data_IF_043982141622
#
_entry.id   IF_043982141622
#
_cell.length_a   1.000
_cell.length_b   1.000
_cell.length_c   1.000
_cell.angle_alpha   90.00
_cell.angle_beta   90.00
_cell.angle_gamma   90.00
#
_symmetry.space_group_name_H-M   'P 1'
#
loop_
_entity.id
_entity.type
_entity.pdbx_description
1 polymer ?
#
# COMPACT_ATOMS: atom_id res chain seq x y z
N UNK A 1 32.64 -2.40 27.11
CA UNK A 1 32.66 -2.07 25.72
C UNK A 1 31.31 -0.90 25.51
N UNK A 2 31.50 -0.29 24.84
CA UNK A 2 30.26 0.87 24.34
C UNK A 2 29.14 0.63 23.71
N UNK A 3 28.76 0.94 23.53
CA UNK A 3 27.45 0.41 22.55
C UNK A 3 27.76 0.31 21.44
N UNK A 4 27.64 -0.53 20.57
CA UNK A 4 27.93 -0.81 19.42
C UNK A 4 27.54 -2.14 18.67
N UNK A 5 27.93 -2.22 17.24
CA UNK A 5 28.02 -3.15 16.42
C UNK A 5 28.95 -3.60 15.57
N UNK A 6 29.31 -4.70 14.77
CA UNK A 6 30.02 -5.12 13.89
C UNK A 6 29.58 -6.05 13.20
N UNK A 7 29.76 -5.89 11.82
CA UNK A 7 29.95 -7.04 11.21
C UNK A 7 30.85 -8.09 10.81
N UNK A 8 30.84 -8.95 11.18
CA UNK A 8 31.19 -10.44 11.83
C UNK A 8 32.60 -10.72 10.36
N UNK A 9 33.81 -11.26 10.51
CA UNK A 9 34.42 -11.43 9.55
C UNK A 9 33.63 -12.67 8.61
N UNK A 10 32.79 -13.50 9.15
CA UNK A 10 32.16 -14.61 8.38
C UNK A 10 30.93 -13.28 7.41
N UNK A 11 30.51 -12.48 8.24
CA UNK A 11 29.56 -11.55 7.85
C UNK A 11 30.42 -10.96 6.48
N UNK A 12 31.32 -10.87 6.80
CA UNK A 12 31.88 -9.53 6.00
C UNK A 12 32.34 -10.37 4.29
N UNK A 13 32.63 -12.11 4.95
CA UNK A 13 33.46 -12.54 3.67
C UNK A 13 31.54 -13.10 2.81
N UNK A 14 30.19 -13.30 3.97
CA UNK A 14 29.26 -13.53 3.29
C UNK A 14 28.95 -12.49 1.66
N UNK A 15 28.72 -10.73 2.59
CA UNK A 15 28.26 -10.02 2.14
C UNK A 15 29.59 -9.64 0.51
N UNK A 16 30.65 -9.85 1.01
CA UNK A 16 31.60 -10.01 0.26
C UNK A 16 31.19 -10.69 -1.74
N UNK A 17 31.06 -11.97 -1.33
CA UNK A 17 30.99 -12.85 -2.16
C UNK A 17 29.35 -12.81 -2.97
N UNK A 18 28.76 -12.09 -2.59
CA UNK A 18 27.00 -11.77 -3.24
C UNK A 18 27.11 -10.79 -4.36
N UNK A 19 26.80 -10.73 -5.43
CA UNK A 19 27.12 -10.20 -6.70
C UNK A 19 25.18 -9.79 -6.67
N UNK A 20 25.14 -9.02 -7.77
CA UNK A 20 23.61 -8.43 -7.82
C UNK A 20 22.96 -9.76 -8.43
N UNK A 21 21.65 -9.63 -8.31
CA UNK A 21 20.55 -10.54 -8.39
C UNK A 21 20.61 -11.99 -7.57
N UNK A 22 21.84 -12.13 -6.96
CA UNK A 22 22.04 -13.02 -5.49
C UNK A 22 21.51 -12.67 -3.92
N UNK A 23 20.69 -14.02 -3.66
CA UNK A 23 19.69 -13.38 -2.39
C UNK A 23 20.47 -13.33 -1.29
N UNK A 24 20.28 -12.65 -0.18
CA UNK A 24 20.62 -12.71 1.12
C UNK A 24 19.78 -13.17 2.32
N UNK A 25 19.51 -14.15 2.53
CA UNK A 25 19.00 -14.97 3.36
C UNK A 25 18.90 -14.97 4.37
N UNK A 26 18.39 -14.02 5.31
CA UNK A 26 18.52 -14.12 7.11
C UNK A 26 17.77 -14.75 7.67
N UNK A 27 18.58 -16.00 8.52
CA UNK A 27 17.81 -16.92 8.61
C UNK A 27 17.14 -17.12 10.21
N UNK A 28 18.04 -16.23 10.93
CA UNK A 28 17.07 -15.42 12.22
C UNK A 28 17.86 -14.59 12.68
N UNK A 29 17.06 -14.20 14.24
CA UNK A 29 17.40 -13.05 14.88
C UNK A 29 17.71 -12.97 16.40
N UNK A 30 18.52 -13.24 16.96
CA UNK A 30 18.17 -13.53 18.40
C UNK A 30 18.57 -11.94 19.43
N UNK A 31 18.23 -12.08 20.49
CA UNK A 31 18.84 -11.26 21.30
C UNK A 31 19.45 -12.00 22.95
N UNK A 32 20.16 -11.55 23.17
CA UNK A 32 20.93 -12.13 24.50
C UNK A 32 21.16 -11.36 25.57
N UNK A 33 21.99 -11.65 26.75
CA UNK A 33 22.14 -11.18 27.89
C UNK A 33 23.70 -11.31 28.14
N UNK A 34 24.20 -11.91 27.55
CA UNK A 34 25.78 -11.89 27.45
C UNK A 34 26.61 -10.32 27.34
N UNK A 35 28.05 -10.33 28.21
CA UNK A 35 28.36 -9.29 27.90
C UNK A 35 29.67 -9.74 27.71
N UNK A 36 30.42 -8.63 26.48
CA UNK A 36 31.69 -9.23 25.95
C UNK A 36 32.70 -8.80 26.73
N UNK A 37 33.47 -9.99 27.03
CA UNK A 37 34.58 -10.15 27.45
C UNK A 37 35.76 -9.26 27.09
N UNK A 38 36.68 -8.20 28.02
CA UNK A 38 37.52 -7.63 27.96
C UNK A 38 38.40 -7.41 26.77
N UNK A 39 38.91 -8.90 26.56
CA UNK A 39 40.25 -9.76 25.62
C UNK A 39 39.51 -10.19 24.33
N UNK A 40 38.20 -9.46 23.98
CA UNK A 40 37.58 -10.38 22.60
C UNK A 40 37.00 -9.58 21.86
N UNK A 41 37.81 -10.23 20.26
CA UNK A 41 36.74 -9.18 19.64
C UNK A 41 35.16 -9.78 18.83
N UNK A 42 34.30 -8.96 18.81
CA UNK A 42 32.66 -9.30 18.62
C UNK A 42 32.96 -9.72 16.68
N UNK A 43 33.99 -9.15 16.33
CA UNK A 43 34.28 -9.44 15.09
C UNK A 43 34.78 -10.76 14.63
N UNK A 44 35.21 -11.51 15.23
CA UNK A 44 35.32 -13.31 15.29
C UNK A 44 33.89 -13.96 16.03
N UNK A 45 33.41 -13.70 16.34
CA UNK A 45 31.97 -14.33 16.89
C UNK A 45 31.07 -14.95 16.04
N UNK A 46 30.94 -16.48 16.06
CA UNK A 46 30.16 -16.97 15.75
C UNK A 46 28.76 -17.33 15.81
N UNK A 47 28.46 -16.78 17.61
CA UNK A 47 27.29 -16.86 17.66
C UNK A 47 27.31 -15.80 18.84
N UNK A 48 25.78 -15.28 19.45
CA UNK A 48 26.11 -14.64 20.78
C UNK A 48 26.36 -15.74 21.98
N UNK A 49 26.74 -14.61 23.31
CA UNK A 49 27.68 -15.05 24.14
C UNK A 49 26.51 -15.98 25.13
N UNK A 50 25.68 -15.53 25.37
CA UNK A 50 24.49 -15.75 25.78
C UNK A 50 23.06 -15.81 25.39
N UNK A 51 22.89 -16.74 24.49
CA UNK A 51 21.55 -16.60 23.61
C UNK A 51 20.41 -16.34 24.80
N UNK A 52 19.38 -16.04 24.63
CA UNK A 52 18.28 -15.86 25.47
C UNK A 52 17.20 -16.41 24.44
N UNK A 53 16.36 -15.71 23.95
CA UNK A 53 15.40 -15.88 22.73
C UNK A 53 15.30 -15.32 21.25
N UNK A 54 14.35 -15.65 20.73
CA UNK A 54 14.46 -15.29 19.23
C UNK A 54 13.84 -14.12 19.18
N UNK A 55 14.12 -13.06 18.70
CA UNK A 55 13.33 -12.10 18.15
C UNK A 55 12.95 -12.38 16.21
N UNK A 56 12.30 -11.57 15.93
CA UNK A 56 11.68 -11.04 14.55
C UNK A 56 12.02 -9.74 14.16
N UNK A 57 11.74 -9.72 12.85
CA UNK A 57 12.07 -8.08 12.55
C UNK A 57 10.99 -7.63 11.50
N UNK A 58 11.01 -6.39 10.95
CA UNK A 58 10.36 -5.78 10.06
C UNK A 58 11.02 -6.66 8.56
N UNK A 59 10.39 -6.40 7.48
CA UNK A 59 11.17 -6.94 6.21
C UNK A 59 12.15 -6.23 5.74
N UNK A 60 13.01 -6.74 5.50
CA UNK A 60 14.35 -5.79 4.96
C UNK A 60 13.63 -4.99 3.58
N UNK A 61 14.54 -3.74 3.33
CA UNK A 61 14.49 -2.78 2.67
C UNK A 61 15.91 -2.42 1.97
N UNK A 62 16.25 -2.87 0.63
CA UNK A 62 17.20 -2.81 -0.14
C UNK A 62 16.95 -1.41 -0.96
N UNK A 63 17.96 -0.39 -0.54
CA UNK A 63 17.92 0.67 -1.64
C UNK A 63 19.30 1.46 -0.97
N UNK A 64 19.83 2.21 -2.10
CA UNK A 64 20.79 2.71 -1.91
C UNK A 64 21.95 2.46 -1.66
N UNK A 65 22.36 1.28 -2.41
CA UNK A 65 23.55 -0.02 -1.51
C UNK A 65 23.34 -0.57 -0.25
N UNK A 66 22.28 -0.57 0.60
CA UNK A 66 22.28 -0.58 1.76
C UNK A 66 20.94 -1.66 1.84
N UNK A 67 20.56 -2.23 3.11
CA UNK A 67 19.59 -3.33 3.47
C UNK A 67 19.24 -2.45 5.19
N UNK A 68 17.72 -2.58 4.96
CA UNK A 68 17.66 -1.56 6.34
C UNK A 68 16.33 -2.12 6.89
N UNK A 69 16.25 -2.35 8.14
CA UNK A 69 15.44 -3.42 8.84
C UNK A 69 15.70 -3.15 10.42
N UNK A 70 14.14 -3.45 11.12
CA UNK A 70 13.82 -3.00 12.28
C UNK A 70 14.22 -4.55 13.29
N UNK A 71 14.87 -5.36 14.25
CA UNK A 71 15.34 -5.66 14.62
C UNK A 71 13.87 -5.63 16.08
N UNK A 72 13.09 -6.59 16.17
CA UNK A 72 12.20 -6.43 17.47
C UNK A 72 12.11 -7.37 17.84
N UNK A 73 12.37 -7.34 19.43
CA UNK A 73 12.03 -8.40 20.51
C UNK A 73 11.02 -8.26 21.22
N UNK A 74 10.08 -9.04 21.38
CA UNK A 74 8.50 -9.22 21.75
C UNK A 74 8.37 -10.26 22.79
N UNK A 75 7.99 -10.01 23.87
CA UNK A 75 7.89 -10.73 25.19
C UNK A 75 7.37 -11.80 24.87
N UNK A 76 5.72 -11.75 23.50
CA UNK A 76 4.81 -12.63 23.51
C UNK A 76 5.00 -13.70 22.40
N UNK A 77 6.46 -13.60 22.11
CA UNK A 77 6.84 -14.46 20.61
C UNK A 77 7.31 -16.41 21.35
N UNK A 78 7.17 -16.64 20.54
CA UNK A 78 7.31 -18.33 20.60
C UNK A 78 6.99 -18.84 22.20
N UNK A 79 5.87 -18.38 22.52
CA UNK A 79 5.24 -18.89 23.66
C UNK A 79 5.20 -18.28 24.99
N UNK A 80 5.40 -16.95 24.96
CA UNK A 80 5.85 -15.60 25.73
C UNK A 80 7.09 -16.19 26.65
N UNK A 81 7.90 -15.32 26.90
CA UNK A 81 8.94 -14.95 27.90
C UNK A 81 7.88 -15.36 29.10
N UNK A 82 8.75 -16.11 29.86
CA UNK A 82 8.61 -17.33 31.07
C UNK A 82 9.26 -16.06 32.40
N UNK A 83 10.10 -15.76 32.38
CA UNK A 83 11.26 -14.89 33.56
C UNK A 83 11.56 -13.48 32.37
N UNK A 84 11.87 -12.31 33.37
CA UNK A 84 12.23 -11.31 32.15
C UNK A 84 13.96 -11.34 32.37
N UNK A 85 14.65 -10.63 32.25
CA UNK A 85 15.85 -10.83 31.69
C UNK A 85 16.35 -9.37 30.96
N UNK A 86 17.90 -8.97 31.25
CA UNK A 86 18.26 -8.16 31.00
C UNK A 86 19.05 -8.17 29.35
N UNK A 87 18.28 -7.56 28.21
CA UNK A 87 19.03 -7.74 26.94
C UNK A 87 19.85 -6.55 26.90
N UNK A 88 21.40 -7.86 26.17
CA UNK A 88 22.55 -7.33 26.52
C UNK A 88 23.08 -6.88 24.98
N UNK A 89 22.76 -8.13 24.23
CA UNK A 89 23.60 -8.10 22.87
C UNK A 89 21.91 -8.73 22.22
N UNK A 90 22.33 -8.64 20.18
CA UNK A 90 21.83 -9.04 19.66
C UNK A 90 22.32 -9.30 18.33
N UNK A 91 21.79 -10.60 17.51
CA UNK A 91 22.66 -11.18 16.34
C UNK A 91 21.79 -11.38 15.56
N UNK A 92 22.16 -10.89 14.46
CA UNK A 92 21.34 -11.10 12.87
C UNK A 92 22.02 -12.03 12.35
N UNK A 93 21.33 -13.42 11.89
CA UNK A 93 22.53 -14.64 11.03
C UNK A 93 21.75 -14.71 9.59
N UNK A 94 22.39 -15.00 8.63
CA UNK A 94 22.26 -15.58 7.76
C UNK A 94 22.86 -17.05 7.05
N UNK A 95 22.28 -17.33 5.68
CA UNK A 95 22.58 -18.62 5.25
C UNK A 95 23.83 -18.10 4.18
N UNK A 96 24.87 -19.08 4.59
CA UNK A 96 26.27 -19.11 3.57
C UNK A 96 26.01 -20.85 3.25
N UNK A 97 25.41 -21.04 2.02
CA UNK A 97 25.71 -22.28 1.02
C UNK A 97 24.91 -23.10 2.28
N UNK A 98 25.01 -23.87 2.74
CA UNK A 98 24.37 -24.97 4.06
C UNK A 98 24.81 -24.54 5.27
N UNK A 99 25.55 -23.59 5.38
CA UNK A 99 25.77 -22.84 6.69
C UNK A 99 25.06 -21.83 7.07
N UNK A 100 24.68 -22.04 9.11
CA UNK A 100 24.30 -20.36 9.16
C UNK A 100 25.62 -19.86 9.94
N UNK A 101 25.50 -18.29 9.97
CA UNK A 101 26.82 -17.76 10.51
C UNK A 101 25.89 -16.60 10.91
N UNK A 102 26.78 -16.10 12.28
CA UNK A 102 26.34 -14.71 12.60
C UNK A 102 27.00 -13.45 12.04
N UNK A 103 25.95 -12.92 10.84
CA UNK A 103 26.30 -11.55 10.02
C UNK A 103 26.38 -10.46 10.51
N UNK A 104 25.92 -10.32 11.71
CA UNK A 104 25.75 -8.99 12.43
C UNK A 104 25.61 -9.01 14.14
N UNK A 105 26.58 -8.57 14.73
CA UNK A 105 26.42 -9.14 16.16
C UNK A 105 26.80 -7.51 16.55
N UNK A 106 25.51 -7.19 17.59
CA UNK A 106 26.11 -5.91 17.94
C UNK A 106 25.71 -6.04 20.35
N UNK A 107 25.96 -4.75 21.02
CA UNK A 107 25.94 -5.14 22.00
C UNK A 107 25.59 -3.55 22.90
N UNK A 108 24.80 -3.84 23.67
CA UNK A 108 23.86 -2.75 24.24
C UNK A 108 25.47 -2.17 25.07
N UNK A 109 26.23 -3.13 25.79
CA UNK A 109 27.10 -1.92 26.49
C UNK A 109 27.07 -1.98 27.81
N UNK A 110 27.24 -1.03 28.31
CA UNK A 110 26.72 -0.54 30.05
C UNK A 110 25.06 0.30 29.49
N UNK A 111 24.26 0.16 28.83
CA UNK A 111 23.00 0.14 28.57
C UNK A 111 22.25 -0.52 28.26
N UNK A 112 22.22 -1.95 29.38
CA UNK A 112 21.28 -2.98 29.12
C UNK A 112 20.22 -2.59 29.13
N UNK A 113 19.14 -3.25 28.57
CA UNK A 113 17.23 -3.14 28.58
C UNK A 113 16.87 -4.52 29.38
N UNK A 114 15.85 -3.93 30.24
CA UNK A 114 15.23 -5.45 31.25
C UNK A 114 13.83 -5.37 30.01
N UNK A 115 14.19 -6.40 30.32
CA UNK A 115 12.27 -6.96 29.12
C UNK A 115 11.51 -7.81 30.65
N UNK A 116 10.59 -7.64 30.63
CA UNK A 116 9.47 -8.08 31.69
C UNK A 116 9.08 -9.43 30.82
N UNK A 117 8.39 -10.61 31.54
CA UNK A 117 7.67 -11.90 31.74
C UNK A 117 6.45 -11.08 30.73
N UNK A 118 6.14 -12.24 29.72
CA UNK A 118 4.54 -12.06 28.90
C UNK A 118 3.51 -12.39 29.88
N UNK A 119 2.91 -11.50 30.78
CA UNK A 119 2.02 -11.99 31.91
C UNK A 119 0.68 -11.06 31.80
N UNK A 120 -0.50 -11.56 31.49
CA UNK A 120 -2.03 -11.01 31.22
C UNK A 120 -1.70 -10.19 30.13
N UNK A 121 -1.16 -10.58 29.10
CA UNK A 121 -1.65 -9.90 28.08
C UNK A 121 -0.59 -8.67 27.43
N UNK A 122 -0.17 -8.25 28.21
CA UNK A 122 1.02 -7.25 28.80
C UNK A 122 2.30 -7.26 27.57
N UNK A 123 2.61 -7.01 26.63
CA UNK A 123 3.96 -7.34 25.53
C UNK A 123 5.02 -6.00 25.86
N UNK A 124 6.44 -6.49 26.58
CA UNK A 124 7.62 -5.69 26.02
C UNK A 124 7.97 -5.47 24.95
N UNK A 125 8.35 -4.76 24.37
CA UNK A 125 8.87 -4.43 22.89
C UNK A 125 9.89 -4.08 22.76
N UNK A 126 11.29 -4.41 22.27
CA UNK A 126 12.50 -3.36 22.14
C UNK A 126 12.61 -3.87 20.37
N UNK A 127 12.98 -2.22 20.24
CA UNK A 127 13.67 -2.21 18.45
C UNK A 127 14.82 -1.77 18.56
N UNK A 128 15.50 -2.30 17.64
CA UNK A 128 16.68 -1.81 17.16
C UNK A 128 17.71 -1.94 15.57
N UNK A 129 17.47 -0.63 15.02
CA UNK A 129 17.54 -0.58 13.27
C UNK A 129 18.71 -0.81 13.54
N UNK A 130 18.66 -1.55 11.90
CA UNK A 130 19.57 -2.01 11.74
C UNK A 130 19.96 -1.59 10.18
N UNK A 131 21.35 -1.51 9.90
CA UNK A 131 21.95 -1.25 8.28
C UNK A 131 22.94 -1.22 7.76
N UNK A 132 22.80 -2.47 7.12
CA UNK A 132 24.40 -3.31 6.19
C UNK A 132 23.96 -2.64 5.06
N UNK A 133 25.53 -2.06 4.79
CA UNK A 133 25.92 -1.93 3.64
C UNK A 133 26.18 -3.03 2.65
N UNK A 134 25.94 -3.18 1.33
CA UNK A 134 25.42 -4.74 0.38
C UNK A 134 25.54 -3.97 -1.29
N UNK A 135 26.00 -4.76 -2.29
CA UNK A 135 26.45 -4.66 -2.78
C UNK A 135 25.03 -4.35 -3.57
N UNK A 136 25.05 -3.79 -4.72
CA UNK A 136 23.39 -3.24 -5.70
C UNK A 136 22.80 -4.26 -6.18
N UNK A 137 22.02 -3.83 -5.93
CA UNK A 137 21.19 -5.16 -6.41
C UNK A 137 20.94 -6.45 -6.04
N UNK A 138 21.20 -7.03 -4.54
CA UNK A 138 21.38 -7.75 -3.79
C UNK A 138 19.83 -7.80 -3.21
N UNK A 139 19.06 -8.90 -3.35
CA UNK A 139 17.87 -8.98 -3.14
C UNK A 139 18.26 -9.75 -1.19
N UNK A 140 17.54 -9.29 -0.54
CA UNK A 140 17.45 -9.59 0.56
C UNK A 140 16.32 -10.13 1.45
N UNK A 141 16.01 -11.60 2.07
CA UNK A 141 15.17 -11.72 2.32
C UNK A 141 15.18 -12.78 3.74
N UNK A 142 13.67 -13.11 4.70
CA UNK A 142 13.93 -13.30 5.65
C UNK A 142 13.26 -15.19 5.60
N UNK A 143 14.06 -16.34 6.46
CA UNK A 143 13.56 -17.32 6.38
C UNK A 143 12.46 -17.39 7.06
N UNK A 144 12.46 -16.36 8.75
CA UNK A 144 10.94 -16.79 9.51
C UNK A 144 10.06 -15.05 9.00
N UNK A 145 8.67 -15.86 9.73
CA UNK A 145 7.81 -14.44 9.31
C UNK A 145 8.15 -13.30 10.14
N UNK A 146 8.35 -12.00 9.04
CA UNK A 146 8.17 -10.82 9.65
C UNK A 146 6.76 -10.47 11.02
N UNK A 147 6.94 -10.15 11.64
CA UNK A 147 6.28 -10.23 12.83
C UNK A 147 6.20 -8.96 13.68
N UNK A 148 6.74 -8.38 13.21
CA UNK A 148 7.12 -6.38 14.03
C UNK A 148 5.87 -5.93 13.66
N UNK A 149 5.50 -5.67 15.03
CA UNK A 149 4.83 -4.30 15.25
C UNK A 149 4.65 -2.89 13.71
N UNK A 150 3.68 -2.66 12.92
CA UNK A 150 3.88 -1.70 12.00
C UNK A 150 3.76 -0.60 12.90
N UNK A 151 4.50 0.96 12.80
CA UNK A 151 3.65 2.21 13.59
C UNK A 151 3.16 3.10 13.14
N UNK A 152 2.67 3.83 13.81
CA UNK A 152 1.68 4.90 12.76
C UNK A 152 2.18 5.43 12.10
N UNK A 153 3.73 5.87 12.16
CA UNK A 153 4.01 6.58 11.34
C UNK A 153 4.30 5.84 9.45
N UNK A 154 4.62 4.65 9.83
CA UNK A 154 4.69 3.80 8.37
C UNK A 154 3.34 3.26 8.30
N UNK A 155 2.24 3.29 8.73
CA UNK A 155 0.57 3.11 8.58
C UNK A 155 0.31 4.58 7.78
N UNK A 156 0.92 5.33 7.92
CA UNK A 156 0.36 6.51 7.55
C UNK A 156 0.79 7.34 6.07
N UNK A 157 2.39 6.81 6.58
CA UNK A 157 2.92 6.88 4.78
C UNK A 157 2.80 5.92 4.08
N UNK A 158 2.08 4.54 4.14
CA UNK A 158 1.24 3.33 2.86
C UNK A 158 0.28 4.42 2.97
N UNK A 159 -0.99 4.57 3.55
CA UNK A 159 -1.60 5.45 3.63
C UNK A 159 -1.72 6.61 2.27
N UNK A 160 -1.02 7.66 2.83
CA UNK A 160 -0.73 9.07 1.93
C UNK A 160 -0.01 8.88 0.80
N UNK A 161 0.84 7.73 0.39
CA UNK A 161 1.44 7.39 -0.68
C UNK A 161 1.29 6.71 -1.59
N UNK A 162 0.55 5.49 -1.13
CA UNK A 162 0.22 4.79 -2.17
C UNK A 162 -1.59 4.42 -2.21
N UNK A 163 -2.15 4.06 -0.92
CA UNK A 163 -3.20 3.70 -0.88
C UNK A 163 -4.28 4.64 -1.22
N UNK A 164 -4.64 6.72 -0.99
CA UNK A 164 -4.97 7.37 -1.29
C UNK A 164 -4.92 7.82 -2.76
N UNK A 165 -3.60 7.96 -2.87
CA UNK A 165 -3.41 7.98 -4.64
C UNK A 165 -3.77 7.25 -5.36
N UNK A 166 -4.33 5.64 -5.04
CA UNK A 166 -4.71 4.64 -5.87
C UNK A 166 -6.09 5.14 -5.69
N UNK A 167 -6.82 5.27 -4.90
CA UNK A 167 -8.13 5.38 -4.59
C UNK A 167 -8.95 6.38 -5.27
N UNK A 168 -7.99 8.03 -5.38
CA UNK A 168 -8.31 8.60 -6.11
C UNK A 168 -8.21 8.12 -7.42
N UNK A 169 -7.12 7.85 -7.81
CA UNK A 169 -7.46 7.25 -9.47
C UNK A 169 -8.59 6.55 -9.84
N UNK A 170 -8.45 5.28 -8.84
CA UNK A 170 -10.27 4.87 -9.83
C UNK A 170 -11.36 5.69 -9.33
N UNK A 171 -11.73 6.50 -8.65
CA UNK A 171 -12.79 7.01 -8.44
C UNK A 171 -13.13 8.41 -9.44
N UNK A 172 -11.62 8.77 -10.11
CA UNK A 172 -11.51 9.50 -10.76
C UNK A 172 -11.65 9.31 -12.30
N UNK A 173 -11.48 7.51 -12.43
CA UNK A 173 -11.39 6.73 -13.67
C UNK A 173 -13.18 6.16 -13.62
N UNK A 174 -13.99 6.18 -12.51
CA UNK A 174 -14.81 5.35 -12.26
C UNK A 174 -15.57 6.35 -12.62
N UNK A 175 -16.05 7.38 -12.48
CA UNK A 175 -16.74 8.95 -12.48
C UNK A 175 -16.31 10.00 -13.02
N UNK A 176 -17.33 10.48 -13.66
CA UNK A 176 -17.60 12.09 -14.20
C UNK A 176 -18.07 12.89 -13.42
N UNK A 177 -17.64 13.76 -12.48
CA UNK A 177 -18.91 14.62 -11.98
C UNK A 177 -18.74 16.73 -12.76
N UNK A 178 -19.72 16.54 -13.26
CA UNK A 178 -19.70 18.30 -13.40
C UNK A 178 -20.77 19.00 -13.53
N UNK A 179 -21.05 20.23 -12.71
CA UNK A 179 -22.13 21.05 -13.13
C UNK A 179 -22.36 21.49 -14.41
N UNK A 180 -23.41 21.30 -14.81
CA UNK A 180 -24.08 21.45 -16.08
C UNK A 180 -25.45 22.42 -16.00
N UNK A 181 -25.48 23.06 -17.39
CA UNK A 181 -26.79 24.03 -17.23
C UNK A 181 -27.42 23.53 -18.70
N UNK A 182 -29.20 23.31 -18.27
CA UNK A 182 -29.32 22.85 -19.23
C UNK A 182 -30.08 23.81 -20.06
N UNK A 183 -30.41 24.50 -20.79
CA UNK A 183 -30.50 25.29 -21.90
C UNK A 183 -31.94 25.78 -21.92
N UNK A 184 -32.96 26.77 -21.85
CA UNK A 184 -34.66 26.87 -21.97
C UNK A 184 -34.72 26.47 -23.41
N UNK A 185 -33.28 27.38 -24.28
CA UNK A 185 -33.39 27.04 -25.92
C UNK A 185 -33.13 26.12 -26.43
N UNK A 186 -32.57 25.19 -25.75
CA UNK A 186 -32.03 23.41 -26.29
C UNK A 186 -33.39 22.93 -26.55
N UNK A 187 -34.35 22.61 -25.99
CA UNK A 187 -35.72 21.94 -26.01
C UNK A 187 -36.81 21.84 -27.57
N UNK A 188 -36.54 20.82 -27.86
CA UNK A 188 -37.36 20.54 -29.07
C UNK A 188 -38.41 19.42 -29.02
N UNK A 189 -39.35 19.41 -29.82
CA UNK A 189 -40.92 18.78 -29.64
C UNK A 189 -40.13 17.18 -29.85
N UNK A 190 -40.29 15.79 -28.86
CA UNK A 190 -40.31 14.58 -29.30
C UNK A 190 -41.65 13.72 -29.66
N UNK A 191 -41.75 12.81 -30.19
CA UNK A 191 -42.99 12.60 -30.85
C UNK A 191 -42.73 11.20 -29.97
N UNK A 192 -43.18 10.62 -28.87
CA UNK A 192 -42.62 9.22 -28.39
C UNK A 192 -43.35 8.18 -29.16
N UNK A 193 -42.71 7.33 -29.51
CA UNK A 193 -43.84 6.02 -29.87
C UNK A 193 -45.04 5.72 -29.60
N UNK A 194 -46.41 6.06 -29.60
CA UNK A 194 -47.38 6.04 -28.56
C UNK A 194 -47.88 7.25 -28.67
N UNK A 195 -47.94 8.11 -29.10
CA UNK A 195 -48.63 9.75 -29.20
C UNK A 195 -48.86 10.25 -28.00
N UNK A 196 -47.96 10.17 -26.78
CA UNK A 196 -47.92 11.51 -25.68
C UNK A 196 -46.49 12.31 -25.99
N UNK A 197 -47.29 13.75 -26.39
CA UNK A 197 -46.04 14.79 -26.96
C UNK A 197 -45.43 15.25 -25.78
N UNK A 198 -43.79 15.50 -25.93
CA UNK A 198 -43.42 16.28 -24.92
C UNK A 198 -42.40 16.69 -25.35
N UNK A 199 -41.43 17.77 -24.88
CA UNK A 199 -40.04 18.01 -25.35
C UNK A 199 -38.45 17.12 -24.89
N UNK A 200 -37.52 17.37 -25.30
CA UNK A 200 -36.08 16.75 -25.17
C UNK A 200 -35.19 17.74 -25.46
N UNK A 201 -33.86 17.87 -24.67
CA UNK A 201 -32.95 18.17 -24.70
C UNK A 201 -31.69 17.62 -24.85
N UNK A 202 -31.06 17.84 -25.83
CA UNK A 202 -29.50 16.98 -25.76
C UNK A 202 -28.39 18.30 -24.96
N UNK A 203 -27.74 18.31 -23.90
CA UNK A 203 -26.66 18.99 -23.69
C UNK A 203 -25.81 17.90 -23.85
N UNK A 204 -24.90 19.02 -24.72
CA UNK A 204 -23.25 18.54 -25.32
C UNK A 204 -22.65 18.37 -23.89
N UNK A 205 -21.40 16.94 -23.55
CA UNK A 205 -21.13 16.61 -22.55
C UNK A 205 -19.88 15.88 -23.17
N UNK A 206 -18.17 16.31 -23.49
CA UNK A 206 -17.61 15.66 -24.37
C UNK A 206 -16.91 14.08 -23.72
N UNK A 207 -17.43 13.68 -22.35
CA UNK A 207 -16.66 12.72 -22.15
C UNK A 207 -17.65 11.45 -22.17
N UNK A 208 -19.23 11.71 -22.49
CA UNK A 208 -19.78 11.13 -22.20
C UNK A 208 -20.36 10.03 -23.60
N UNK A 209 -20.26 8.58 -23.18
CA UNK A 209 -20.51 7.59 -23.59
C UNK A 209 -22.58 6.95 -23.40
N UNK A 210 -23.14 6.50 -24.66
CA UNK A 210 -24.41 6.15 -24.17
C UNK A 210 -24.68 4.81 -23.17
N UNK A 211 -23.02 4.50 -22.79
CA UNK A 211 -23.06 3.24 -21.72
C UNK A 211 -22.89 3.47 -20.08
N UNK A 212 -22.93 5.09 -20.11
CA UNK A 212 -22.87 5.65 -19.02
C UNK A 212 -23.77 5.77 -18.16
N UNK A 213 -24.14 5.89 -17.09
CA UNK A 213 -25.39 5.83 -15.91
C UNK A 213 -25.23 7.79 -15.53
N UNK A 214 -26.25 7.76 -16.47
CA UNK A 214 -26.58 9.37 -15.44
C UNK A 214 -27.63 10.01 -14.40
N UNK A 215 -26.61 10.22 -13.24
CA UNK A 215 -27.27 10.71 -11.79
C UNK A 215 -27.29 12.50 -12.00
N UNK A 216 -28.53 12.96 -12.17
CA UNK A 216 -28.77 14.19 -12.04
C UNK A 216 -29.23 14.88 -10.88
N UNK A 217 -28.92 16.14 -10.22
CA UNK A 217 -29.26 16.73 -9.14
C UNK A 217 -29.62 17.96 -9.32
N UNK A 218 -30.59 18.49 -9.33
CA UNK A 218 -31.26 19.63 -10.05
C UNK A 218 -30.73 20.77 -8.81
N UNK A 219 -29.99 21.78 -9.02
CA UNK A 219 -29.59 23.04 -7.86
C UNK A 219 -31.18 23.29 -7.46
N UNK A 220 -31.22 23.87 -5.99
CA UNK A 220 -32.18 23.95 -5.35
C UNK A 220 -33.18 25.32 -5.78
N UNK A 221 -32.30 26.43 -6.79
CA UNK A 221 -32.83 27.53 -7.26
C UNK A 221 -33.53 27.17 -8.41
N UNK A 222 -33.29 26.20 -8.68
CA UNK A 222 -34.13 25.55 -10.67
C UNK A 222 -35.02 24.45 -10.22
N UNK A 223 -35.36 24.33 -9.45
CA UNK A 223 -36.14 23.00 -8.44
C UNK A 223 -37.66 23.21 -9.24
N UNK A 224 -38.18 24.70 -8.89
CA UNK A 224 -38.77 25.50 -9.34
C UNK A 224 -39.21 25.15 -11.02
N UNK A 225 -38.71 25.52 -11.54
CA UNK A 225 -38.61 25.80 -13.15
C UNK A 225 -38.46 24.11 -13.53
N UNK A 226 -37.79 23.33 -13.04
CA UNK A 226 -37.51 21.94 -13.53
C UNK A 226 -39.21 21.16 -13.31
N UNK A 227 -39.83 21.66 -11.91
CA UNK A 227 -41.23 21.20 -11.59
C UNK A 227 -42.48 21.88 -12.52
N UNK A 228 -41.80 23.28 -12.67
CA UNK A 228 -42.82 23.98 -13.67
C UNK A 228 -42.88 23.63 -15.23
N UNK A 229 -42.13 22.61 -15.41
CA UNK A 229 -41.35 22.13 -16.83
C UNK A 229 -42.73 20.92 -17.25
N UNK A 230 -42.55 20.52 -15.89
CA UNK A 230 -42.53 18.73 -16.27
C UNK A 230 -41.82 17.85 -16.32
N UNK A 231 -40.29 18.27 -15.81
CA UNK A 231 -39.38 17.35 -15.68
C UNK A 231 -39.24 16.14 -15.60
N UNK A 232 -38.87 15.18 -16.53
CA UNK A 232 -38.49 13.76 -16.16
C UNK A 232 -37.57 13.55 -15.07
N UNK A 233 -37.82 12.77 -14.32
CA UNK A 233 -36.67 11.94 -13.25
C UNK A 233 -35.92 11.23 -14.20
N UNK A 234 -35.68 10.77 -15.30
CA UNK A 234 -35.39 10.05 -15.95
C UNK A 234 -34.33 11.11 -16.97
N UNK A 235 -32.97 10.97 -17.49
CA UNK A 235 -32.11 11.36 -18.11
C UNK A 235 -31.21 10.31 -18.83
N UNK A 236 -30.73 10.27 -20.15
CA UNK A 236 -30.00 9.24 -20.58
C UNK A 236 -29.21 10.11 -21.06
N UNK A 237 -28.41 9.11 -21.18
CA UNK A 237 -27.03 9.61 -21.84
C UNK A 237 -27.08 9.05 -23.45
N UNK A 238 -26.16 10.18 -24.03
CA UNK A 238 -26.01 9.70 -25.57
C UNK A 238 -24.92 10.38 -25.95
N UNK A 239 -23.85 9.21 -27.04
CA UNK A 239 -22.60 9.74 -27.30
C UNK A 239 -22.47 11.30 -27.50
N UNK A 240 -21.61 11.99 -26.49
CA UNK A 240 -21.50 13.11 -26.83
C UNK A 240 -22.31 13.80 -25.82
N UNK A 241 -23.28 13.69 -25.27
CA UNK A 241 -24.32 14.11 -24.20
C UNK A 241 -25.20 13.73 -23.07
N UNK A 242 -26.13 14.22 -22.49
CA UNK A 242 -27.27 14.14 -21.87
C UNK A 242 -28.22 14.11 -22.37
N UNK A 243 -29.27 13.69 -22.56
CA UNK A 243 -30.49 13.79 -22.94
C UNK A 243 -31.78 14.05 -22.12
N UNK A 244 -32.03 14.98 -21.71
CA UNK A 244 -33.27 15.68 -20.73
C UNK A 244 -34.61 15.16 -21.56
N UNK A 245 -35.62 15.14 -20.65
CA UNK A 245 -37.17 15.03 -21.15
C UNK A 245 -37.86 16.20 -20.28
N UNK A 246 -39.02 16.63 -20.86
CA UNK A 246 -39.95 17.13 -19.81
C UNK A 246 -41.34 17.21 -20.60
N UNK A 247 -42.35 17.71 -19.95
CA UNK A 247 -43.78 17.95 -21.00
C UNK A 247 -44.00 19.34 -21.33
N UNK A 248 -43.16 20.03 -21.19
CA UNK A 248 -42.87 21.34 -22.11
C UNK A 248 -41.16 22.23 -21.63
N UNK A 249 -41.21 22.96 -22.79
CA UNK A 249 -39.68 23.62 -22.53
C UNK A 249 -40.22 24.95 -20.63
N UNK A 250 -38.75 24.88 -20.75
CA UNK A 250 -38.84 25.68 -19.18
C UNK A 250 -38.51 27.01 -19.67
N UNK A 251 -39.09 27.76 -18.60
CA UNK A 251 -39.19 29.46 -18.90
C UNK A 251 -37.77 29.92 -18.90
N UNK A 252 -36.94 29.43 -18.02
CA UNK A 252 -35.46 29.50 -17.74
C UNK A 252 -34.43 28.55 -17.80
N UNK A 253 -32.80 28.78 -17.78
CA UNK A 253 -32.08 27.78 -17.74
C UNK A 253 -32.42 27.14 -16.40
N UNK A 254 -31.89 25.59 -16.47
CA UNK A 254 -31.40 24.65 -15.22
C UNK A 254 -30.42 24.42 -15.21
N UNK A 255 -29.82 24.96 -14.05
CA UNK A 255 -28.52 24.41 -13.01
C UNK A 255 -28.75 22.89 -12.47
N UNK A 256 -27.98 22.58 -13.31
CA UNK A 256 -27.62 20.64 -12.35
C UNK A 256 -26.33 20.19 -11.98
N UNK A 257 -26.44 19.58 -10.84
CA UNK A 257 -25.28 18.35 -10.95
C UNK A 257 -25.46 17.28 -11.78
N UNK A 258 -24.34 16.59 -12.46
CA UNK A 258 -24.13 15.44 -13.46
C UNK A 258 -23.14 14.73 -12.90
N UNK A 259 -23.63 13.64 -12.33
CA UNK A 259 -22.62 12.59 -11.86
C UNK A 259 -23.11 11.40 -12.86
N UNK A 260 -21.56 11.00 -13.69
CA UNK A 260 -22.16 9.84 -14.79
C UNK A 260 -21.01 8.88 -13.86
N UNK A 261 -21.55 7.45 -13.73
CA UNK A 261 -21.34 6.11 -13.43
C UNK A 261 -20.74 5.63 -15.00
N UNK A 262 -19.43 5.26 -14.80
CA UNK A 262 -19.03 4.22 -16.15
C UNK A 262 -18.98 2.94 -15.51
N UNK A 263 -20.26 2.41 -16.19
CA UNK A 263 -20.88 0.79 -16.46
C UNK A 263 -19.83 -0.48 -17.10
N UNK A 264 -19.08 -0.96 -16.13
CA UNK A 264 -18.30 -1.87 -16.87
C UNK A 264 -19.05 -3.32 -17.27
N UNK A 265 -20.21 -3.05 -17.83
CA UNK A 265 -20.86 -4.25 -18.79
C UNK A 265 -21.98 -4.02 -19.08
N UNK A 266 -22.75 -4.05 -20.12
CA UNK A 266 -24.18 -3.65 -20.25
C UNK A 266 -25.46 -4.60 -19.35
N UNK A 267 -26.49 -4.06 -19.41
CA UNK A 267 -27.18 -4.54 -18.52
C UNK A 267 -27.26 -3.96 -16.79
N UNK A 268 -27.31 -2.86 -16.69
CA UNK A 268 -28.70 -2.76 -15.39
C UNK A 268 -27.98 -3.23 -13.66
N UNK A 269 -27.00 -3.78 -14.03
CA UNK A 269 -26.46 -4.64 -12.56
C UNK A 269 -25.91 -3.58 -11.97
N UNK A 270 -26.21 -3.45 -10.68
CA UNK A 270 -25.63 -2.57 -9.48
C UNK A 270 -23.97 -3.15 -9.13
N UNK A 271 -22.82 -2.84 -10.05
CA UNK A 271 -21.37 -3.62 -9.45
C UNK A 271 -21.19 -2.52 -8.44
N UNK A 272 -21.08 -3.16 -7.08
CA UNK A 272 -20.52 -2.84 -5.82
C UNK A 272 -19.68 -2.02 -6.07
N UNK A 273 -19.02 -1.34 -6.15
CA UNK A 273 -17.75 -0.89 -6.25
C UNK A 273 -16.40 -0.87 -5.65
N UNK A 274 -16.60 -1.98 -4.60
CA UNK A 274 -15.88 -3.09 -3.69
C UNK A 274 -15.01 -3.12 -4.68
N UNK A 275 -13.47 -3.21 -4.40
CA UNK A 275 -12.50 -3.83 -5.17
C UNK A 275 -12.79 -5.25 -4.94
N UNK A 276 -13.10 -5.95 -6.27
CA UNK A 276 -13.22 -7.14 -6.44
C UNK A 276 -11.54 -7.82 -5.00
N UNK A 277 -11.84 -9.42 -4.91
CA UNK A 277 -10.71 -9.60 -3.85
C UNK A 277 -9.07 -9.79 -5.21
N UNK A 278 -9.59 -9.97 -6.31
CA UNK A 278 -8.88 -9.53 -7.23
C UNK A 278 -8.34 -8.21 -7.80
N UNK A 279 -8.70 -7.45 -7.63
CA UNK A 279 -8.32 -5.74 -7.42
C UNK A 279 -7.53 -5.52 -6.33
N UNK A 280 -7.87 -6.25 -5.13
CA UNK A 280 -7.40 -6.09 -3.96
C UNK A 280 -6.12 -6.54 -4.01
N UNK A 281 -6.18 -7.94 -4.38
CA UNK A 281 -4.68 -8.68 -4.39
C UNK A 281 -3.69 -8.02 -5.66
N UNK A 282 -4.51 -7.13 -6.23
CA UNK A 282 -3.47 -6.38 -7.25
C UNK A 282 -2.33 -5.18 -6.99
N UNK A 283 -3.77 -4.73 -6.84
CA UNK A 283 -3.15 -3.43 -5.13
C UNK A 283 -2.76 -4.13 -4.37
N UNK A 284 -2.65 -5.39 -3.38
CA UNK A 284 -1.84 -5.59 -2.37
C UNK A 284 -0.05 -6.11 -3.21
N UNK A 285 -0.16 -6.68 -4.11
CA UNK A 285 1.09 -6.93 -5.07
C UNK A 285 2.03 -5.51 -5.97
N UNK A 286 1.21 -4.83 -6.08
CA UNK A 286 1.47 -3.82 -7.09
C UNK A 286 2.23 -2.37 -5.38
N UNK A 287 1.27 -2.83 -4.19
CA UNK A 287 1.78 -2.20 -3.03
C UNK A 287 2.77 -2.87 -1.93
N UNK A 288 2.84 -3.95 -1.76
CA UNK A 288 3.42 -4.99 -1.25
C UNK A 288 4.47 -6.25 -1.65
N UNK A 289 4.01 -6.51 -3.34
CA UNK A 289 4.88 -7.27 -3.69
C UNK A 289 6.04 -6.47 -4.40
N UNK A 290 6.80 -7.37 -4.25
CA UNK A 290 8.39 -6.65 -4.60
C UNK A 290 8.21 -6.67 -6.00
N UNK A 291 8.53 -5.50 -6.65
CA UNK A 291 8.96 -4.57 -8.00
C UNK A 291 10.25 -5.58 -8.13
N UNK A 292 10.24 -6.74 -9.28
CA UNK A 292 11.46 -7.31 -10.11
C UNK A 292 10.58 -6.35 -11.37
N UNK A 293 12.17 -5.77 -11.41
CA UNK A 293 12.34 -4.93 -12.22
C UNK A 293 12.16 -5.81 -14.07
N UNK A 294 10.87 -5.92 -14.55
CA UNK A 294 11.01 -6.32 -15.73
C UNK A 294 10.95 -4.93 -16.22
N UNK A 295 12.35 -4.53 -16.59
CA UNK A 295 12.47 -3.37 -18.13
C UNK A 295 13.97 -3.83 -18.22
N UNK A 296 14.39 -5.07 -19.30
CA UNK A 296 15.73 -5.30 -19.67
C UNK A 296 15.35 -6.27 -20.80
N UNK A 297 14.63 -5.94 -22.31
CA UNK A 297 14.23 -6.04 -23.11
C UNK A 297 13.58 -4.93 -23.92
N UNK A 298 14.21 -4.16 -24.53
CA UNK A 298 14.30 -3.74 -25.74
C UNK A 298 15.30 -2.56 -25.85
N UNK A 299 16.40 -2.81 -26.24
CA UNK A 299 17.27 -2.07 -26.65
C UNK A 299 18.64 -2.84 -27.04
N UNK A 300 18.24 -3.89 -28.37
CA UNK A 300 19.50 -4.48 -28.91
C UNK A 300 19.30 -4.54 -30.55
N UNK A 301 18.65 -3.09 -31.02
CA UNK A 301 18.64 -3.16 -31.85
C UNK A 301 18.68 -1.88 -32.57
N UNK A 302 19.99 -1.46 -32.68
CA UNK A 302 20.78 -0.01 -33.36
C UNK A 302 22.37 -0.69 -33.14
N UNK A 303 23.39 -0.82 -33.23
CA UNK A 303 24.67 -0.52 -34.02
C UNK A 303 25.65 -2.04 -34.57
#
# INVERSE_FOLDING_TARGET
>A
MPYGFVITVAGRKLLAKRIAGEELEITRVMVGSGDVPEDTSPVYFTDLIQPMAQATSTLPVAKDNTVSFIVEYRSDLNGGLKQGFWIKEFGVFARDEENEILLYYATLGDFPQYVTAFQNGAVDIRRYPVTIAIADGVDVTIAYPALAFVTEEKLRELLEKEAIPYLERIIKNSTIQSNIVIPATAWMEEIAEGGGGGVCANVEQKDVTDEMIPIVSIFRECMSIARNCGMSTTAETVNGGVKFYAEKAPEQDIGASLLLLRASGGSGTYINNMASDEEVQEMLNEVFGSKTDENVEEQNNEN
#
